data_IF_307979726914
#
_entry.id   IF_307979726914
#
_cell.length_a   1.000
_cell.length_b   1.000
_cell.length_c   1.000
_cell.angle_alpha   90.00
_cell.angle_beta   90.00
_cell.angle_gamma   90.00
#
_symmetry.space_group_name_H-M   'P 1'
#
loop_
_entity.id
_entity.type
_entity.pdbx_description
1 polymer ?
#
# COMPACT_ATOMS: atom_id res chain seq x y z
N UNK A 1 19.64 11.99 -35.69
CA UNK A 1 19.55 10.97 -35.11
C UNK A 1 19.77 10.51 -33.75
N UNK A 2 18.75 11.63 -32.97
CA UNK A 2 19.23 11.63 -31.36
C UNK A 2 18.01 11.46 -30.46
N UNK A 3 18.64 10.18 -30.08
CA UNK A 3 17.60 8.90 -29.07
C UNK A 3 16.82 9.93 -28.14
N UNK A 4 15.99 9.83 -28.24
CA UNK A 4 14.61 10.40 -26.99
C UNK A 4 14.94 9.66 -25.91
N UNK A 5 15.69 9.86 -24.67
CA UNK A 5 15.78 9.02 -23.48
C UNK A 5 14.57 9.46 -22.82
N UNK A 6 13.69 8.55 -23.07
CA UNK A 6 11.87 8.59 -22.47
C UNK A 6 12.25 8.39 -21.30
N UNK A 7 12.25 8.97 -19.78
CA UNK A 7 12.65 8.81 -18.79
C UNK A 7 11.21 8.13 -18.53
N UNK A 8 11.01 6.97 -18.18
CA UNK A 8 9.60 6.38 -17.09
C UNK A 8 9.75 6.96 -16.40
N UNK A 9 8.51 7.10 -15.74
CA UNK A 9 8.01 7.72 -14.20
C UNK A 9 8.61 6.45 -13.31
N UNK A 10 9.32 6.77 -12.35
CA UNK A 10 10.31 5.92 -11.37
C UNK A 10 8.75 5.60 -10.28
N UNK A 11 8.83 3.96 -10.53
CA UNK A 11 7.60 3.23 -9.51
C UNK A 11 8.37 3.97 -7.97
N UNK A 12 7.04 4.41 -7.08
CA UNK A 12 7.65 4.73 -5.54
C UNK A 12 8.28 3.30 -5.14
N UNK A 13 9.28 3.78 -4.19
CA UNK A 13 10.35 3.10 -3.43
C UNK A 13 9.33 2.26 -2.36
N UNK A 14 9.72 1.02 -2.51
CA UNK A 14 8.96 0.15 -1.19
C UNK A 14 9.91 -0.45 -0.56
N UNK A 15 9.75 0.24 1.10
CA UNK A 15 10.43 -0.21 1.94
C UNK A 15 10.38 -1.59 3.16
N UNK A 16 11.32 -2.60 3.50
CA UNK A 16 10.79 -3.45 4.74
C UNK A 16 12.13 -4.20 4.23
N UNK A 17 11.66 -5.76 5.30
CA UNK A 17 12.85 -6.69 4.81
C UNK A 17 12.09 -7.69 3.84
N UNK A 18 13.74 -7.92 3.04
CA UNK A 18 13.50 -8.52 1.95
C UNK A 18 12.76 -8.70 0.74
N UNK A 19 12.22 -7.13 0.66
CA UNK A 19 11.12 -7.28 -0.31
C UNK A 19 11.51 -7.21 -2.13
N UNK A 20 10.75 -8.02 -2.68
CA UNK A 20 10.76 -8.17 -3.82
C UNK A 20 10.01 -7.22 -4.51
N UNK A 21 10.17 -7.18 -6.05
CA UNK A 21 9.20 -6.27 -7.02
C UNK A 21 8.14 -6.47 -6.76
N UNK A 22 7.25 -7.34 -6.30
CA UNK A 22 6.32 -7.70 -6.28
C UNK A 22 5.35 -7.09 -4.97
N UNK A 23 6.44 -6.34 -4.07
CA UNK A 23 6.00 -5.98 -3.05
C UNK A 23 5.90 -6.65 -1.86
N UNK A 24 6.20 -7.96 -1.63
CA UNK A 24 5.87 -9.01 -0.43
C UNK A 24 7.51 -9.07 0.44
N UNK A 25 7.35 -9.59 1.36
CA UNK A 25 8.02 -9.26 1.98
C UNK A 25 8.87 -10.65 3.04
N UNK A 26 9.60 -10.61 4.02
CA UNK A 26 10.00 -11.54 4.94
C UNK A 26 8.45 -11.82 5.90
N UNK A 27 7.61 -11.26 6.32
CA UNK A 27 6.29 -11.21 6.85
C UNK A 27 5.53 -11.75 6.18
N UNK A 28 4.83 -11.63 5.02
CA UNK A 28 4.05 -11.71 4.09
C UNK A 28 4.41 -12.05 2.45
N UNK A 29 3.67 -13.67 1.97
CA UNK A 29 4.76 -13.52 0.65
C UNK A 29 4.01 -14.40 -0.61
N UNK A 30 3.01 -14.83 0.26
CA UNK A 30 2.13 -15.43 -0.99
C UNK A 30 1.99 -14.66 -2.24
N UNK A 31 1.41 -15.42 -3.32
CA UNK A 31 0.67 -14.61 -4.65
C UNK A 31 -0.08 -13.82 -4.40
N UNK A 32 -0.85 -13.51 -3.11
CA UNK A 32 -1.47 -12.40 -3.03
C UNK A 32 -1.21 -10.80 -2.43
N UNK A 33 -0.35 -11.34 -1.61
CA UNK A 33 0.41 -10.22 -0.87
C UNK A 33 1.63 -9.49 -1.91
N UNK A 34 0.81 -8.92 -2.78
CA UNK A 34 0.92 -8.23 -3.74
C UNK A 34 0.65 -6.77 -3.69
N UNK A 35 0.45 -5.41 -2.82
CA UNK A 35 0.50 -4.89 -2.28
C UNK A 35 1.41 -4.23 -1.26
N UNK A 36 1.56 -2.76 -1.65
CA UNK A 36 2.37 -2.38 -0.31
C UNK A 36 1.48 -0.39 0.08
N UNK A 37 1.67 -0.55 1.27
CA UNK A 37 0.71 0.86 1.75
C UNK A 37 1.77 1.77 2.10
N UNK A 38 0.94 3.09 1.56
CA UNK A 38 1.95 4.78 2.25
C UNK A 38 1.11 4.96 3.24
N UNK A 39 2.20 4.78 4.15
CA UNK A 39 2.08 5.12 5.80
C UNK A 39 1.70 6.63 6.01
N UNK A 40 0.84 6.73 6.87
CA UNK A 40 0.16 8.33 6.99
C UNK A 40 1.56 8.92 7.79
N UNK A 41 2.25 8.90 8.81
CA UNK A 41 3.31 9.16 9.52
C UNK A 41 4.33 9.79 8.52
N UNK A 42 4.51 8.86 7.83
CA UNK A 42 5.83 9.53 7.12
C UNK A 42 6.12 9.41 5.26
N UNK A 43 5.08 9.28 4.92
CA UNK A 43 4.42 9.48 3.74
C UNK A 43 5.30 8.38 2.58
N UNK A 44 6.54 7.08 3.58
CA UNK A 44 7.16 6.21 2.53
C UNK A 44 5.64 4.97 2.43
N UNK A 45 6.01 3.96 1.36
CA UNK A 45 5.31 2.91 0.90
C UNK A 45 5.80 2.00 1.76
N UNK A 46 5.73 0.66 2.95
CA UNK A 46 6.30 -0.39 2.99
C UNK A 46 4.91 -1.20 2.86
N UNK A 47 6.29 -2.83 2.52
CA UNK A 47 5.63 -3.97 2.25
C UNK A 47 3.97 -4.73 3.56
N UNK A 48 4.75 -3.85 5.02
CA UNK A 48 3.10 -4.19 5.49
C UNK A 48 3.82 -3.77 6.90
N UNK A 49 3.02 -3.14 7.79
CA UNK A 49 3.03 -3.03 8.98
C UNK A 49 4.01 -3.31 10.09
N UNK A 50 4.60 -4.57 10.00
CA UNK A 50 5.60 -4.87 10.83
C UNK A 50 7.19 -4.23 10.01
N UNK A 51 7.15 -4.30 8.57
CA UNK A 51 8.10 -3.92 8.12
C UNK A 51 8.49 -2.23 8.46
N UNK A 52 7.21 -1.43 8.18
CA UNK A 52 7.46 -0.35 9.05
C UNK A 52 7.89 -0.14 10.26
N UNK A 53 7.61 -0.99 11.34
CA UNK A 53 7.78 -0.81 12.86
C UNK A 53 9.24 -1.70 12.96
N UNK A 54 9.75 -2.20 11.65
CA UNK A 54 11.23 -2.15 12.06
C UNK A 54 12.08 -1.47 11.41
N UNK A 55 11.62 -0.73 10.30
CA UNK A 55 12.50 0.32 9.90
C UNK A 55 12.49 1.47 10.50
N UNK A 56 11.29 1.98 11.04
CA UNK A 56 10.94 3.30 11.33
C UNK A 56 11.87 3.12 12.86
N UNK A 57 11.99 5.04 13.76
CA UNK A 57 11.94 4.77 15.02
C UNK A 57 10.38 4.93 15.87
N UNK A 58 9.59 5.23 14.80
CA UNK A 58 8.36 6.01 14.92
C UNK A 58 7.05 4.70 15.16
N UNK A 59 5.79 5.02 15.27
CA UNK A 59 4.43 4.51 15.50
C UNK A 59 3.75 4.94 14.46
N UNK A 60 3.28 3.71 13.49
CA UNK A 60 2.77 4.05 12.21
C UNK A 60 1.02 4.80 12.77
N UNK A 61 1.01 5.92 12.17
CA UNK A 61 -0.26 6.35 12.30
C UNK A 61 -1.51 6.03 11.35
N UNK A 62 -2.66 6.09 11.41
CA UNK A 62 -3.82 5.99 10.22
C UNK A 62 -4.27 6.69 9.24
N UNK A 63 -4.35 6.57 8.46
CA UNK A 63 -5.04 7.75 7.31
C UNK A 63 -6.45 8.15 7.97
N UNK A 64 -6.43 9.52 8.01
CA UNK A 64 -8.27 10.00 8.48
C UNK A 64 -8.80 9.55 7.12
N UNK A 65 -10.29 9.46 7.37
CA UNK A 65 -11.31 9.05 6.62
C UNK A 65 -11.34 10.32 5.74
N UNK A 66 -11.08 11.55 5.76
CA UNK A 66 -11.07 12.86 4.87
C UNK A 66 -9.99 12.84 3.75
N UNK A 67 -9.49 11.75 3.75
CA UNK A 67 -8.41 11.38 2.91
C UNK A 67 -7.57 10.62 2.44
N UNK A 68 -9.15 9.69 2.22
CA UNK A 68 -9.24 8.37 1.78
C UNK A 68 -9.23 8.93 0.44
N UNK A 69 -9.11 10.10 -0.87
CA UNK A 69 -9.26 9.64 -1.83
C UNK A 69 -7.65 9.93 -2.20
N UNK A 70 -6.54 9.86 -1.16
CA UNK A 70 -5.87 10.01 -1.46
C UNK A 70 -4.67 8.38 -1.96
N UNK A 71 -3.78 8.55 -3.39
CA UNK A 71 -2.94 7.38 -3.63
C UNK A 71 -2.03 7.07 -2.10
N UNK A 72 -2.29 5.80 -1.62
CA UNK A 72 -1.85 5.19 -0.33
C UNK A 72 -2.02 3.83 -0.71
N UNK A 73 -2.13 3.15 -1.90
CA UNK A 73 -2.03 1.73 -1.99
C UNK A 73 -0.94 1.15 -3.42
N UNK A 74 -0.47 0.68 -3.59
CA UNK A 74 0.60 0.15 -4.63
C UNK A 74 0.29 -0.90 -4.67
N UNK A 75 -0.15 -1.22 -6.08
CA UNK A 75 -0.96 -2.92 -6.46
C UNK A 75 1.18 -2.89 -7.12
N UNK A 76 1.79 -4.20 -6.44
CA UNK A 76 2.95 -4.92 -6.97
C UNK A 76 3.26 -5.52 -8.56
N UNK A 77 2.04 -5.33 -9.14
CA UNK A 77 2.18 -5.96 -10.17
C UNK A 77 2.26 -4.93 -11.35
N UNK A 78 1.17 -4.17 -11.15
CA UNK A 78 0.81 -3.09 -12.64
C UNK A 78 2.18 -2.04 -12.26
N UNK A 79 2.11 -1.82 -10.15
CA UNK A 79 2.53 -0.53 -9.81
C UNK A 79 1.24 0.78 -10.08
N UNK A 80 0.36 0.48 -9.90
CA UNK A 80 -0.61 1.33 -10.07
C UNK A 80 -0.69 1.81 -8.83
N UNK A 81 -0.66 3.20 -8.32
CA UNK A 81 -1.55 3.49 -6.92
C UNK A 81 -2.82 3.69 -6.86
N UNK A 82 -3.64 2.96 -6.38
CA UNK A 82 -4.77 3.08 -6.00
C UNK A 82 -4.71 4.39 -4.46
N UNK A 83 -5.99 4.78 -4.69
CA UNK A 83 -6.99 5.41 -3.59
C UNK A 83 -6.96 4.61 -2.54
N UNK A 84 -7.35 5.04 -1.17
CA UNK A 84 -7.40 3.97 -0.32
C UNK A 84 -9.02 3.66 -0.71
N UNK A 85 -9.61 4.78 -1.24
CA UNK A 85 -11.24 4.26 -1.08
C UNK A 85 -11.28 3.78 -2.43
N UNK A 86 -10.65 2.98 -3.34
CA UNK A 86 -10.08 2.66 -4.09
C UNK A 86 -10.19 0.88 -4.05
N UNK A 87 -9.00 0.93 -3.06
CA UNK A 87 -8.40 -0.29 -2.32
C UNK A 87 -9.93 -0.40 -1.62
N UNK A 88 -10.15 -0.15 -0.51
CA UNK A 88 -11.55 -0.69 0.57
C UNK A 88 -12.71 -0.65 -0.36
N UNK A 89 -12.78 -0.56 -1.43
CA UNK A 89 -14.08 -1.05 -2.66
C UNK A 89 -13.58 -2.14 -3.57
N UNK A 90 -12.52 -2.47 -4.22
CA UNK A 90 -11.89 -3.03 -4.70
C UNK A 90 -12.13 -4.71 -4.62
N UNK A 91 -12.96 -4.81 -3.66
CA UNK A 91 -12.82 -6.37 -3.70
C UNK A 91 -12.05 -7.36 -3.81
N UNK A 92 -11.04 -6.29 -3.29
CA UNK A 92 -9.30 -7.12 -3.10
C UNK A 92 -8.80 -7.49 -4.46
N UNK A 93 -9.11 -6.51 -5.36
CA UNK A 93 -8.26 -6.33 -6.37
C UNK A 93 -7.97 -5.49 -6.99
N UNK A 94 -6.54 -5.51 -8.04
CA UNK A 94 -6.20 -4.69 -8.42
C UNK A 94 -6.97 -3.89 -9.79
N UNK A 95 -7.56 -2.32 -8.97
CA UNK A 95 -9.12 -2.14 -10.21
C UNK A 95 -8.27 -1.58 -11.56
N UNK A 96 -6.82 -1.59 -11.89
CA UNK A 96 -6.24 -0.98 -13.16
C UNK A 96 -5.66 -2.47 -13.57
N UNK A 97 -5.54 -3.75 -12.82
CA UNK A 97 -4.88 -4.76 -14.06
C UNK A 97 -5.98 -6.01 -13.06
N UNK A 98 -6.58 -6.00 -12.52
CA UNK A 98 -7.62 -7.46 -12.61
C UNK A 98 -6.93 -8.23 -11.30
N UNK A 99 -5.09 -7.98 -10.86
CA UNK A 99 -5.20 -9.05 -10.20
C UNK A 99 -5.42 -9.01 -8.37
N UNK A 100 -5.22 -10.16 -8.24
CA UNK A 100 -5.97 -10.28 -6.86
C UNK A 100 -4.80 -10.50 -5.37
N UNK A 101 -5.72 -9.63 -5.19
CA UNK A 101 -4.88 -9.03 -3.64
C UNK A 101 -5.57 -10.36 -2.23
N UNK A 102 -4.29 -10.14 -1.30
CA UNK A 102 -4.77 -10.77 -0.49
C UNK A 102 -6.22 -10.73 0.19
N UNK A 103 -7.18 -11.33 0.34
CA UNK A 103 -8.70 -10.52 1.33
C UNK A 103 -8.39 -10.69 2.56
N UNK A 104 -7.68 -11.36 3.31
CA UNK A 104 -6.89 -11.52 4.68
C UNK A 104 -6.62 -9.64 5.06
N UNK A 105 -6.24 -9.13 4.43
CA UNK A 105 -5.97 -7.62 4.29
C UNK A 105 -6.59 -6.44 4.91
N UNK A 106 -7.74 -7.21 4.94
CA UNK A 106 -9.06 -6.35 5.52
C UNK A 106 -9.35 -6.24 7.01
N UNK A 107 -8.70 -7.57 7.62
CA UNK A 107 -8.35 -7.88 9.26
C UNK A 107 -7.57 -6.94 9.67
N UNK A 108 -7.27 -5.89 8.78
CA UNK A 108 -5.70 -5.39 9.31
C UNK A 108 -6.19 -3.71 8.93
N UNK A 109 -7.14 -3.41 8.26
CA UNK A 109 -7.43 -2.31 7.56
C UNK A 109 -7.15 -1.00 8.86
N UNK A 110 -8.08 -1.31 10.11
CA UNK A 110 -7.44 -0.51 11.67
C UNK A 110 -6.03 -0.07 11.51
N UNK A 111 -5.45 -0.84 11.15
CA UNK A 111 -3.67 -0.58 11.20
C UNK A 111 -3.32 0.40 10.22
N UNK A 112 -4.18 0.86 9.63
CA UNK A 112 -3.47 1.48 8.26
C UNK A 112 -4.79 2.89 8.27
N UNK A 113 -5.54 2.67 8.24
CA UNK A 113 -7.05 3.62 8.28
C UNK A 113 -7.72 3.78 8.91
N UNK A 114 -8.58 4.64 9.49
CA UNK A 114 -10.03 4.61 10.25
C UNK A 114 -10.94 4.22 9.77
N UNK A 115 -11.51 3.10 9.94
CA UNK A 115 -12.63 2.32 9.73
C UNK A 115 -14.01 2.64 10.07
N UNK A 116 -13.99 3.06 11.34
CA UNK A 116 -15.62 3.74 12.06
C UNK A 116 -15.37 5.32 12.91
N UNK A 117 -16.35 5.43 12.47
CA UNK A 117 -16.65 6.98 13.33
C UNK A 117 -16.54 6.26 14.55
N UNK A 118 -16.05 7.36 15.50
CA UNK A 118 -16.03 7.52 16.82
C UNK A 118 -18.11 8.16 16.75
N UNK A 119 -18.88 7.23 16.87
CA UNK A 119 -20.07 8.35 16.71
C UNK A 119 -19.97 8.93 18.33
N UNK A 120 -20.09 10.12 18.38
CA UNK A 120 -20.36 11.11 19.56
C UNK A 120 -21.96 10.44 19.92
N UNK A 121 -21.60 9.37 21.41
CA UNK A 121 -23.32 9.42 22.23
C UNK A 121 -23.19 10.42 22.91
#
# INVERSE_FOLDING_TARGET
MSDVKTTSPHSPEVHGLSVTDRTQCSHWHSALDIIAIKHFCCSKFYACISCHDACEDHKSATWPRERRDEGAVLCGKCKHVLTIDEYMTSGSQCIKCGSAFNPGCKNHWNLYFEVQEHGIR
#
